data_IF_090236169680
#
_entry.id   IF_090236169680
#
_cell.length_a   1.000
_cell.length_b   1.000
_cell.length_c   1.000
_cell.angle_alpha   90.00
_cell.angle_beta   90.00
_cell.angle_gamma   90.00
#
_symmetry.space_group_name_H-M   'P 1'
#
loop_
_entity.id
_entity.type
_entity.pdbx_description
1 polymer ?
#
# COMPACT_ATOMS: atom_id res chain seq x y z
N UNK A 1 -14.23 0.76 -36.83
CA UNK A 1 -13.82 -0.62 -37.46
C UNK A 1 -12.64 -1.01 -36.49
N UNK A 2 -11.99 -1.85 -35.67
CA UNK A 2 -10.92 -2.11 -35.29
C UNK A 2 -10.02 -0.75 -34.35
N UNK A 3 -10.01 -1.18 -32.98
CA UNK A 3 -9.45 -2.59 -32.34
C UNK A 3 -9.46 -2.20 -30.98
N UNK A 4 -10.14 -3.26 -30.10
CA UNK A 4 -10.33 -3.71 -29.01
C UNK A 4 -8.92 -3.37 -28.32
N UNK A 5 -8.86 -2.18 -27.38
CA UNK A 5 -7.79 -1.57 -26.63
C UNK A 5 -7.87 -2.91 -25.61
N UNK A 6 -6.93 -3.59 -25.49
CA UNK A 6 -6.10 -4.79 -24.50
C UNK A 6 -6.46 -3.83 -23.14
N UNK A 7 -7.17 -5.15 -22.55
CA UNK A 7 -7.42 -5.07 -21.13
C UNK A 7 -6.36 -6.16 -20.04
N UNK A 8 -4.97 -5.01 -20.10
CA UNK A 8 -3.85 -5.84 -19.45
C UNK A 8 -3.37 -4.24 -18.91
N UNK A 9 -3.42 -4.64 -17.36
CA UNK A 9 -2.76 -4.10 -15.93
C UNK A 9 -2.35 -2.46 -16.23
N UNK A 10 -3.56 -2.16 -16.11
CA UNK A 10 -3.72 -0.56 -15.70
C UNK A 10 -3.19 -0.52 -14.15
N UNK A 11 -2.03 -0.44 -14.08
CA UNK A 11 -2.34 0.01 -12.45
C UNK A 11 -2.54 1.59 -12.39
N UNK A 12 -3.38 1.96 -12.19
CA UNK A 12 -3.83 3.41 -11.98
C UNK A 12 -2.43 3.81 -11.12
N UNK A 13 -1.87 5.12 -11.36
CA UNK A 13 -0.69 5.75 -10.98
C UNK A 13 -1.70 6.58 -10.10
N UNK A 14 -1.86 6.58 -8.80
CA UNK A 14 -2.04 7.55 -7.81
C UNK A 14 -0.59 7.05 -7.05
N UNK A 15 0.28 7.69 -6.39
CA UNK A 15 0.94 7.76 -5.79
C UNK A 15 0.77 7.32 -4.45
N UNK A 16 0.26 5.97 -4.10
CA UNK A 16 0.08 5.32 -3.38
C UNK A 16 0.54 5.49 -1.66
N UNK A 17 2.08 5.99 -1.97
CA UNK A 17 2.82 6.38 -0.73
C UNK A 17 3.03 7.77 -0.37
N UNK A 18 2.13 8.84 -1.56
CA UNK A 18 1.42 10.14 -0.54
C UNK A 18 0.40 9.85 -0.30
N UNK A 19 0.11 8.94 0.37
CA UNK A 19 -1.13 8.87 1.20
C UNK A 19 -0.66 9.00 2.80
N UNK A 20 0.32 8.27 2.98
CA UNK A 20 1.00 8.30 4.41
C UNK A 20 1.58 9.68 4.27
N UNK A 21 1.02 10.15 5.79
CA UNK A 21 0.58 11.67 6.44
C UNK A 21 2.28 11.14 7.70
N UNK A 22 3.08 12.78 7.53
CA UNK A 22 3.91 12.42 8.09
C UNK A 22 5.30 11.98 7.70
N UNK A 23 5.49 12.21 6.56
CA UNK A 23 6.75 11.82 5.81
C UNK A 23 7.21 12.68 4.89
N UNK A 24 8.42 12.93 5.19
CA UNK A 24 8.70 14.50 3.67
C UNK A 24 9.18 13.48 2.31
N UNK A 25 8.70 14.37 1.35
CA UNK A 25 8.71 13.63 -0.34
C UNK A 25 9.98 13.29 -0.23
N UNK A 26 11.22 13.72 0.75
CA UNK A 26 12.58 13.50 -0.12
C UNK A 26 12.86 11.91 0.96
N UNK A 27 12.05 11.65 1.86
CA UNK A 27 12.34 10.48 2.78
C UNK A 27 10.92 8.92 1.41
N UNK A 28 10.25 9.69 1.00
CA UNK A 28 9.39 8.78 0.37
C UNK A 28 10.10 8.44 -0.94
N UNK A 29 10.97 9.24 -1.63
CA UNK A 29 11.98 9.05 -2.90
C UNK A 29 12.80 8.19 -2.44
N UNK A 30 13.61 7.85 -1.33
CA UNK A 30 14.41 6.89 -1.08
C UNK A 30 13.73 6.00 -0.76
N UNK A 31 12.42 5.76 -0.17
CA UNK A 31 12.10 4.77 0.01
C UNK A 31 11.85 3.77 -1.27
N UNK A 32 11.16 4.84 -2.15
CA UNK A 32 10.81 4.27 -3.63
C UNK A 32 12.22 3.99 -4.47
N UNK A 33 13.24 4.33 -4.41
CA UNK A 33 14.55 4.03 -5.28
C UNK A 33 14.84 2.37 -4.35
N UNK A 34 14.58 2.43 -3.04
CA UNK A 34 15.11 0.92 -2.44
C UNK A 34 13.94 -0.23 -2.83
N UNK A 35 12.73 0.09 -3.68
CA UNK A 35 12.07 -0.39 -4.43
C UNK A 35 10.53 -0.76 -3.70
N UNK A 36 10.31 -0.44 -2.84
CA UNK A 36 9.19 0.03 -2.24
C UNK A 36 8.59 0.77 -3.10
N UNK A 37 7.54 0.38 -3.86
CA UNK A 37 6.21 1.12 -4.41
C UNK A 37 4.89 1.33 -3.44
N UNK A 38 4.78 0.69 -3.32
CA UNK A 38 3.41 0.20 -2.72
C UNK A 38 3.37 0.55 -1.08
N UNK A 39 1.57 0.91 -0.34
CA UNK A 39 1.21 1.37 0.78
C UNK A 39 1.62 -0.74 1.00
N UNK A 40 1.39 -1.58 0.80
CA UNK A 40 0.82 -2.38 1.00
C UNK A 40 2.30 -3.48 1.55
N UNK A 41 3.56 -3.16 0.51
CA UNK A 41 4.44 -3.66 1.18
C UNK A 41 5.46 -2.84 2.40
N UNK A 42 5.24 -1.90 2.13
CA UNK A 42 5.51 -1.13 3.69
C UNK A 42 4.53 -2.02 4.84
N UNK A 43 3.47 -1.76 4.43
CA UNK A 43 2.86 -2.53 5.93
C UNK A 43 3.49 -3.67 6.16
N UNK A 44 3.52 -5.04 5.25
CA UNK A 44 4.06 -6.27 5.46
C UNK A 44 5.43 -6.36 6.16
N UNK A 45 6.69 -5.44 4.91
CA UNK A 45 8.13 -5.42 5.52
C UNK A 45 8.35 -4.84 6.74
N UNK A 46 9.37 -5.88 7.82
CA UNK A 46 9.95 -5.33 8.88
C UNK A 46 10.84 -4.00 8.86
N UNK A 47 11.08 -3.32 9.61
CA UNK A 47 11.32 -2.08 9.97
C UNK A 47 12.54 -2.25 10.09
N UNK A 48 13.49 -3.13 9.90
CA UNK A 48 14.67 -3.01 10.34
C UNK A 48 15.05 -3.34 8.76
N UNK A 49 14.43 -3.86 7.93
CA UNK A 49 14.80 -4.28 6.63
C UNK A 49 14.23 -2.96 5.70
N UNK A 50 13.27 -2.20 6.22
CA UNK A 50 12.71 -0.64 5.29
C UNK A 50 14.36 0.22 5.67
N UNK A 51 14.71 -0.03 7.13
CA UNK A 51 15.56 1.29 7.15
C UNK A 51 16.72 0.55 6.42
N UNK A 52 17.43 -0.67 6.15
CA UNK A 52 18.74 -0.93 5.75
C UNK A 52 18.81 -0.42 4.33
N UNK A 53 17.41 -1.13 3.41
CA UNK A 53 17.62 -0.75 2.21
C UNK A 53 17.48 0.93 1.66
N UNK A 54 16.34 1.33 2.53
CA UNK A 54 16.00 2.97 2.33
C UNK A 54 17.33 4.14 3.18
N UNK A 55 17.83 3.53 3.64
CA UNK A 55 18.58 4.23 4.41
C UNK A 55 18.12 5.37 4.84
N UNK A 56 17.31 5.26 5.65
CA UNK A 56 16.33 6.51 6.72
C UNK A 56 16.62 5.73 8.06
N UNK A 57 16.57 6.70 8.96
CA UNK A 57 16.59 6.60 10.47
C UNK A 57 15.46 5.93 10.69
N UNK A 58 15.61 4.44 11.70
CA UNK A 58 14.61 3.49 12.47
C UNK A 58 13.82 4.08 12.89
N UNK A 59 13.62 5.18 13.46
CA UNK A 59 12.16 6.29 14.20
C UNK A 59 11.52 6.73 13.01
N UNK A 60 11.88 6.98 12.02
CA UNK A 60 11.44 7.22 10.43
C UNK A 60 10.79 6.20 9.73
N UNK A 61 11.59 5.17 9.82
CA UNK A 61 11.00 4.35 9.05
C UNK A 61 9.84 3.33 10.26
N UNK A 62 9.79 3.03 11.57
CA UNK A 62 9.29 2.69 12.23
C UNK A 62 7.62 3.87 12.00
N UNK A 63 7.78 4.58 12.11
CA UNK A 63 6.42 5.52 12.04
C UNK A 63 5.75 5.44 10.26
N UNK A 64 6.33 5.79 9.46
CA UNK A 64 5.94 5.02 7.98
C UNK A 64 5.73 3.31 7.86
N UNK A 65 6.00 2.30 8.93
CA UNK A 65 5.50 1.76 8.80
C UNK A 65 4.13 1.51 9.55
N UNK A 66 4.01 1.92 10.29
CA UNK A 66 2.55 2.41 11.27
C UNK A 66 1.76 2.83 10.85
N UNK A 67 1.80 3.92 9.79
CA UNK A 67 1.00 4.44 9.18
C UNK A 67 0.66 3.59 7.97
N UNK A 68 1.07 3.08 7.50
CA UNK A 68 1.33 1.98 6.60
C UNK A 68 0.18 0.74 6.66
N UNK A 69 0.18 0.68 8.40
CA UNK A 69 -0.63 -0.77 8.63
C UNK A 69 -2.03 0.44 9.06
N UNK A 70 -2.02 1.19 9.59
CA UNK A 70 -3.29 1.94 9.68
C UNK A 70 -4.11 2.78 8.48
N UNK A 71 -3.51 2.70 7.32
CA UNK A 71 -4.11 2.54 5.95
C UNK A 71 -4.83 1.97 5.49
N UNK A 72 -3.87 0.85 5.44
CA UNK A 72 -4.49 -1.03 5.07
C UNK A 72 -5.53 -0.94 6.18
N UNK A 73 -5.88 -0.50 7.08
CA UNK A 73 -7.10 -1.11 8.07
C UNK A 73 -7.26 -2.62 8.49
N UNK A 74 -5.71 -2.64 8.75
CA UNK A 74 -5.77 -4.28 9.30
C UNK A 74 -5.86 -4.67 10.58
N UNK A 75 -7.55 -4.99 11.22
CA UNK A 75 -8.40 -5.08 12.52
C UNK A 75 -9.49 -5.84 12.23
N UNK A 76 -9.47 -6.31 13.69
CA UNK A 76 -10.90 -7.43 13.68
C UNK A 76 -12.20 -6.65 12.71
N UNK A 77 -13.19 -7.15 12.02
CA UNK A 77 -13.69 -6.69 11.46
C UNK A 77 -15.06 -8.24 11.86
N UNK A 78 -16.67 -7.74 11.98
CA UNK A 78 -17.53 -7.88 12.84
C UNK A 78 -18.28 -8.94 10.83
N UNK A 79 -18.61 -9.83 11.65
CA UNK A 79 -19.18 -11.17 10.66
C UNK A 79 -20.27 -10.32 9.72
N UNK A 80 -21.09 -10.09 10.45
CA UNK A 80 -22.38 -8.72 9.38
C UNK A 80 -21.28 -7.92 9.10
N UNK A 81 -20.34 -7.06 9.13
CA UNK A 81 -19.99 -6.37 8.21
C UNK A 81 -19.33 -7.02 6.61
N UNK A 82 -18.56 -8.28 7.01
CA UNK A 82 -18.07 -8.95 5.97
C UNK A 82 -19.49 -9.12 4.91
N UNK A 83 -20.06 -9.80 5.23
CA UNK A 83 -21.87 -10.65 5.05
C UNK A 83 -22.14 -9.17 3.97
N UNK A 84 -22.52 -8.03 4.60
CA UNK A 84 -22.97 -7.06 4.08
C UNK A 84 -22.25 -6.49 2.63
N UNK A 85 -20.80 -6.52 2.77
CA UNK A 85 -19.58 -6.39 1.87
C UNK A 85 -20.13 -7.15 0.69
N UNK A 86 -19.76 -8.14 1.15
CA UNK A 86 -20.31 -9.92 0.05
C UNK A 86 -21.71 -9.86 -0.96
N UNK A 87 -22.78 -9.37 -0.03
CA UNK A 87 -23.92 -10.00 -0.58
C UNK A 87 -24.54 -9.58 -1.97
N UNK A 88 -23.53 -8.53 -2.55
CA UNK A 88 -23.89 -8.14 -3.86
C UNK A 88 -22.71 -9.00 -4.93
N UNK A 89 -21.78 -9.78 -4.54
CA UNK A 89 -20.60 -10.14 -5.44
C UNK A 89 -21.45 -11.21 -6.70
N UNK A 90 -21.00 -10.56 -8.02
CA UNK A 90 -21.49 -11.78 -8.37
C UNK A 90 -20.96 -13.46 -8.52
N UNK A 91 -21.42 -13.82 -8.70
CA UNK A 91 -20.41 -15.25 -8.63
C UNK A 91 -20.04 -15.59 -9.68
N UNK A 92 -18.78 -15.80 -9.36
CA UNK A 92 -17.94 -15.88 -11.31
C UNK A 92 -18.15 -17.74 -11.29
N UNK A 93 -18.83 -17.80 -12.44
CA UNK A 93 -19.30 -18.89 -13.12
C UNK A 93 -17.88 -19.36 -13.87
#
# INVERSE_FOLDING_TARGET
MSGVKLILGGVGVADDLGRIKCVSPSTLSKIRSAGFTTVEALAVTPVREVSSRANVDNKTALKVCMEARKLMNYGFVKAFEIWEKRKNLARCT
#
